data_IF_550380395361
#
_entry.id   IF_550380395361
#
_cell.length_a   1.000
_cell.length_b   1.000
_cell.length_c   1.000
_cell.angle_alpha   90.00
_cell.angle_beta   90.00
_cell.angle_gamma   90.00
#
_symmetry.space_group_name_H-M   'P 1'
#
loop_
_entity.id
_entity.type
_entity.pdbx_description
1 polymer ?
#
# COMPACT_ATOMS: atom_id res chain seq x y z
N UNK A 1 13.84 -8.90 -11.02
CA UNK A 1 12.54 -7.69 -11.22
C UNK A 1 11.54 -8.34 -10.73
N UNK A 2 11.06 -9.25 -9.41
CA UNK A 2 9.73 -9.58 -9.16
C UNK A 2 8.91 -8.57 -8.30
N UNK A 3 9.30 -6.89 -8.37
CA UNK A 3 8.80 -5.90 -7.38
C UNK A 3 7.78 -4.76 -8.30
N UNK A 4 8.26 -4.79 -9.53
CA UNK A 4 6.87 -4.21 -9.85
C UNK A 4 5.70 -4.28 -10.20
N UNK A 5 4.98 -5.54 -9.68
CA UNK A 5 3.51 -5.84 -9.86
C UNK A 5 3.07 -5.60 -8.59
N UNK A 6 3.91 -5.41 -7.19
CA UNK A 6 3.89 -5.30 -5.86
C UNK A 6 3.06 -3.51 -5.76
N UNK A 7 4.25 -3.14 -6.14
CA UNK A 7 4.64 -1.59 -6.00
C UNK A 7 3.00 -0.67 -6.91
N UNK A 8 2.67 -1.78 -8.59
CA UNK A 8 2.10 -1.13 -9.08
C UNK A 8 0.44 -1.58 -8.65
N UNK A 9 0.21 -2.81 -8.13
CA UNK A 9 -1.31 -3.20 -7.59
C UNK A 9 -1.51 -2.27 -5.72
N UNK A 10 -0.06 -2.08 -5.07
CA UNK A 10 -0.12 -0.93 -4.24
C UNK A 10 -0.90 0.43 -4.30
N UNK A 11 -0.29 0.73 -5.76
CA UNK A 11 -0.37 2.23 -6.07
C UNK A 11 -2.19 2.22 -6.81
N UNK A 12 -2.47 1.36 -7.57
CA UNK A 12 -3.88 1.23 -7.98
C UNK A 12 -5.20 0.97 -6.64
N UNK A 13 -4.59 0.47 -5.41
CA UNK A 13 -5.56 0.43 -4.36
C UNK A 13 -5.22 1.40 -3.49
N UNK A 14 -4.06 2.23 -3.30
CA UNK A 14 -4.27 3.99 -3.12
C UNK A 14 -5.28 4.77 -3.77
N UNK A 15 -4.61 5.20 -5.06
CA UNK A 15 -5.61 5.93 -5.70
C UNK A 15 -7.00 5.76 -5.98
N UNK A 16 -7.76 4.34 -5.73
CA UNK A 16 -9.20 3.90 -5.48
C UNK A 16 -9.39 4.91 -4.34
N UNK A 17 -8.91 4.51 -3.21
CA UNK A 17 -9.27 4.82 -1.69
C UNK A 17 -9.48 6.22 -1.73
N UNK A 18 -8.17 6.89 -2.26
CA UNK A 18 -8.08 8.54 -2.18
C UNK A 18 -8.90 8.69 -3.07
N UNK A 19 -9.54 8.33 -3.82
CA UNK A 19 -10.35 9.09 -4.87
C UNK A 19 -10.01 9.43 -5.81
N UNK A 20 -8.41 9.40 -6.18
CA UNK A 20 -7.44 9.71 -7.53
C UNK A 20 -7.26 8.85 -8.36
N UNK A 21 -6.33 9.67 -9.43
CA UNK A 21 -6.39 8.61 -10.72
C UNK A 21 -5.21 8.37 -9.96
N UNK A 22 -5.01 6.99 -10.80
CA UNK A 22 -3.72 6.15 -10.59
C UNK A 22 -2.51 7.25 -10.89
N UNK A 23 -2.55 7.71 -12.47
CA UNK A 23 -1.23 8.76 -12.51
C UNK A 23 -0.89 10.11 -12.24
N UNK A 24 -1.47 9.99 -10.94
CA UNK A 24 -0.85 11.18 -9.79
C UNK A 24 -0.75 10.30 -8.42
N UNK A 25 -0.89 9.22 -8.89
CA UNK A 25 -0.05 8.68 -7.24
C UNK A 25 1.88 8.72 -7.84
N UNK A 26 2.11 8.88 -6.65
CA UNK A 26 3.43 8.72 -6.72
C UNK A 26 3.94 7.91 -5.26
N UNK A 27 5.66 7.67 -5.27
CA UNK A 27 5.83 7.00 -3.61
C UNK A 27 5.90 8.45 -2.91
N UNK A 28 6.20 9.80 -3.33
CA UNK A 28 5.77 10.46 -2.11
C UNK A 28 4.62 11.26 -1.79
N UNK A 29 3.58 10.64 -2.71
CA UNK A 29 1.75 10.85 -2.20
C UNK A 29 1.75 10.58 -0.66
N UNK A 30 1.32 11.48 -0.27
CA UNK A 30 0.84 11.45 1.36
C UNK A 30 -0.55 10.40 1.67
N UNK A 31 -1.00 9.72 2.23
CA UNK A 31 -1.44 9.03 2.81
C UNK A 31 -1.85 9.91 4.18
N UNK A 32 -2.86 11.05 3.61
CA UNK A 32 -3.36 12.28 4.97
C UNK A 32 -4.59 11.45 5.91
N UNK A 33 -5.36 11.02 5.43
CA UNK A 33 -6.36 10.19 6.36
C UNK A 33 -6.06 8.91 7.19
N UNK A 34 -6.97 8.89 8.33
CA UNK A 34 -6.42 7.24 8.97
C UNK A 34 -7.35 6.29 8.12
N UNK A 35 -8.71 6.75 7.86
CA UNK A 35 -9.41 5.79 7.49
C UNK A 35 -8.64 5.48 5.87
N UNK A 36 -8.23 5.79 5.14
CA UNK A 36 -7.52 5.82 4.12
C UNK A 36 -6.61 4.52 4.67
N UNK A 37 -5.69 4.83 5.31
CA UNK A 37 -4.48 3.74 5.50
C UNK A 37 -4.82 2.45 6.01
N UNK A 38 -6.15 2.77 6.84
CA UNK A 38 -7.05 1.15 7.02
C UNK A 38 -7.46 0.46 5.89
N UNK A 39 -8.07 1.23 4.93
CA UNK A 39 -8.97 0.84 3.78
C UNK A 39 -7.74 0.07 2.84
N UNK A 40 -6.68 0.69 2.45
CA UNK A 40 -5.53 0.66 1.61
C UNK A 40 -4.87 -0.76 2.39
N UNK A 41 -4.92 -0.46 3.38
CA UNK A 41 -4.43 -2.08 4.40
C UNK A 41 -4.80 -3.35 3.75
N UNK A 42 -6.28 -3.06 4.83
CA UNK A 42 -7.30 -4.44 4.95
C UNK A 42 -7.03 -4.66 2.86
N UNK A 43 -7.69 -4.17 1.50
CA UNK A 43 -7.83 -4.11 0.56
C UNK A 43 -6.49 -4.47 -0.04
N UNK A 44 -5.61 -4.13 0.43
CA UNK A 44 -3.81 -4.75 -0.08
C UNK A 44 -3.64 -6.00 0.40
N UNK A 45 -3.98 -6.57 2.06
CA UNK A 45 -4.03 -7.83 2.32
C UNK A 45 -5.13 -8.57 1.30
N UNK A 46 -5.85 -8.33 1.29
CA UNK A 46 -7.03 -8.87 0.40
C UNK A 46 -6.27 -9.27 -0.70
N UNK A 47 -6.30 -8.69 -1.30
CA UNK A 47 -5.66 -8.37 -2.85
C UNK A 47 -4.58 -9.27 -2.93
N UNK A 48 -3.73 -9.41 -2.35
CA UNK A 48 -1.95 -9.89 -2.03
C UNK A 48 -1.72 -11.26 -1.05
N UNK A 49 -2.85 -11.74 -0.56
CA UNK A 49 -2.85 -12.75 0.69
C UNK A 49 -1.90 -12.30 1.57
N UNK A 50 -1.81 -10.96 2.14
CA UNK A 50 -0.51 -10.85 3.38
C UNK A 50 -1.69 -10.38 4.51
N UNK A 51 -0.69 -10.56 5.93
CA UNK A 51 -1.35 -10.22 6.85
C UNK A 51 -0.10 -9.08 7.61
N UNK A 52 -0.92 -7.78 7.08
CA UNK A 52 0.11 -6.69 7.91
C UNK A 52 -1.10 -5.75 9.04
N UNK A 53 -0.20 -5.97 10.04
CA UNK A 53 -1.10 -5.00 11.29
C UNK A 53 -1.38 -4.14 10.79
N UNK A 54 -2.41 -3.40 11.09
CA UNK A 54 -3.14 -1.89 11.26
C UNK A 54 -2.03 -1.31 11.73
N UNK A 55 -1.52 -1.57 13.07
CA UNK A 55 -0.12 -0.56 13.66
C UNK A 55 0.33 -0.02 12.85
N UNK A 56 1.12 -1.23 11.83
CA UNK A 56 2.55 -1.23 10.93
C UNK A 56 2.23 -0.29 10.31
N UNK A 57 1.11 -0.40 9.01
CA UNK A 57 0.24 0.16 8.04
C UNK A 57 0.16 1.58 8.50
N UNK A 58 -0.02 1.94 9.57
CA UNK A 58 -0.81 3.13 10.24
C UNK A 58 0.53 4.17 10.05
N UNK A 59 1.67 3.63 10.26
CA UNK A 59 3.21 4.63 10.53
C UNK A 59 3.72 4.89 9.20
N UNK A 60 3.06 4.19 7.94
CA UNK A 60 3.52 4.49 6.57
C UNK A 60 2.72 6.16 6.29
N UNK A 61 3.42 6.85 6.33
CA UNK A 61 2.74 8.82 5.81
C UNK A 61 2.82 8.93 4.41
N UNK A 62 3.10 7.97 3.12
CA UNK A 62 3.60 8.27 1.79
C UNK A 62 2.90 6.90 1.34
N UNK A 63 2.62 6.71 0.23
CA UNK A 63 2.03 5.41 -0.43
C UNK A 63 3.34 4.49 -0.34
N UNK A 64 4.92 5.17 -0.59
CA UNK A 64 6.07 4.55 -0.91
C UNK A 64 6.45 4.12 0.41
N UNK A 65 6.60 4.71 1.42
CA UNK A 65 6.40 3.97 3.02
C UNK A 65 6.01 2.33 2.66
N UNK A 66 4.34 2.94 2.43
CA UNK A 66 3.89 1.82 2.44
C UNK A 66 3.94 0.54 1.42
N UNK A 67 4.46 0.73 0.33
CA UNK A 67 4.68 0.16 -0.75
C UNK A 67 5.68 -1.12 -0.21
N UNK A 68 6.98 -0.21 0.47
CA UNK A 68 8.64 -1.08 1.15
C UNK A 68 7.93 -2.04 2.00
N UNK A 69 7.16 -1.60 3.14
CA UNK A 69 6.00 -2.26 4.07
C UNK A 69 6.24 -4.17 3.27
N UNK A 70 4.68 -3.44 2.42
CA UNK A 70 3.96 -4.70 1.87
C UNK A 70 5.49 -5.90 0.99
N UNK A 71 6.23 -4.98 0.72
CA UNK A 71 7.46 -5.89 -0.19
C UNK A 71 8.01 -6.83 1.02
N UNK A 72 8.51 -6.14 1.88
CA UNK A 72 9.32 -6.74 3.00
C UNK A 72 8.16 -7.85 3.74
N UNK A 73 7.06 -8.02 4.05
CA UNK A 73 5.80 -9.06 4.18
C UNK A 73 5.73 -10.21 2.79
N UNK A 74 5.72 -9.34 1.96
CA UNK A 74 6.14 -10.30 0.61
C UNK A 74 6.94 -11.37 0.52
N UNK A 75 8.38 -10.71 0.43
CA UNK A 75 9.50 -11.57 0.92
C UNK A 75 9.77 -12.75 1.74
N UNK A 76 8.80 -12.60 2.95
CA UNK A 76 8.60 -13.08 4.24
C UNK A 76 7.94 -14.47 3.98
N UNK A 77 7.42 -14.29 2.86
CA UNK A 77 6.44 -15.80 2.78
C UNK A 77 7.06 -16.82 1.89
N UNK A 78 8.20 -16.40 1.35
CA UNK A 78 9.05 -17.49 0.92
C UNK A 78 10.41 -17.92 1.51
#
# INVERSE_FOLDING_TARGET
>A
MMYARIDQQVMRIAAQVMGVAVADIEAHTPIAHWSDKATINDETCIALNLNISTQSASQCRTVGEYCELVERHAQQRF
#
